data_IF_986946659388
#
_entry.id   IF_986946659388
#
_cell.length_a   1.000
_cell.length_b   1.000
_cell.length_c   1.000
_cell.angle_alpha   90.00
_cell.angle_beta   90.00
_cell.angle_gamma   90.00
#
_symmetry.space_group_name_H-M   'P 1'
#
loop_
_entity.id
_entity.type
_entity.pdbx_description
1 polymer ?
#
# COMPACT_ATOMS: atom_id res chain seq x y z
N UNK A 1 4.20 -11.95 10.89
CA UNK A 1 3.63 -11.49 10.22
C UNK A 1 3.78 -12.37 8.81
N UNK A 2 2.67 -12.87 8.40
CA UNK A 2 2.43 -14.23 7.22
C UNK A 2 3.07 -12.88 6.01
N UNK A 3 3.85 -13.91 5.22
CA UNK A 3 4.47 -13.55 4.44
C UNK A 3 3.49 -13.38 3.23
N UNK A 4 3.62 -12.52 2.34
CA UNK A 4 2.54 -12.22 1.33
C UNK A 4 3.56 -13.00 0.18
N UNK A 5 2.46 -14.16 -0.49
CA UNK A 5 3.70 -15.06 -1.03
C UNK A 5 3.73 -14.43 -3.18
N UNK A 6 3.24 -13.28 -3.38
CA UNK A 6 3.10 -13.38 -4.43
C UNK A 6 3.05 -11.27 -4.82
N UNK A 7 4.06 -10.71 -3.53
CA UNK A 7 5.01 -9.58 -3.34
C UNK A 7 5.36 -9.38 -4.82
N UNK A 8 5.18 -8.31 -5.68
CA UNK A 8 5.91 -7.39 -6.61
C UNK A 8 6.83 -6.56 -6.44
N UNK A 9 7.90 -6.64 -6.98
CA UNK A 9 9.13 -5.77 -6.88
C UNK A 9 8.33 -4.19 -6.86
N UNK A 10 8.99 -3.58 -6.16
CA UNK A 10 8.13 -1.90 -6.31
C UNK A 10 8.68 -1.29 -8.05
N UNK A 11 9.98 -1.50 -8.33
CA UNK A 11 10.10 -1.35 -10.04
C UNK A 11 9.44 -1.30 -10.75
N UNK A 12 8.68 -2.58 -10.68
CA UNK A 12 7.56 -2.64 -11.83
C UNK A 12 6.42 -1.57 -11.91
N UNK A 13 5.61 -1.50 -10.79
CA UNK A 13 4.34 -0.47 -10.61
C UNK A 13 5.52 0.99 -10.50
N UNK A 14 6.84 1.62 -10.27
CA UNK A 14 7.34 2.80 -10.75
C UNK A 14 7.46 3.08 -12.22
N UNK A 15 7.85 2.00 -13.03
CA UNK A 15 7.68 1.84 -14.74
C UNK A 15 6.43 2.50 -14.98
N UNK A 16 5.44 1.61 -14.58
CA UNK A 16 3.84 1.80 -14.93
C UNK A 16 3.55 3.46 -14.42
N UNK A 17 3.63 3.13 -13.81
CA UNK A 17 3.27 4.86 -12.86
C UNK A 17 3.80 6.12 -13.98
N UNK A 18 4.70 6.03 -14.31
CA UNK A 18 5.43 6.83 -14.97
C UNK A 18 5.17 6.67 -16.05
N UNK A 19 5.17 6.02 -16.28
CA UNK A 19 4.79 5.89 -18.14
C UNK A 19 2.87 5.88 -18.26
N UNK A 20 2.18 5.53 -17.69
CA UNK A 20 0.56 5.89 -17.75
C UNK A 20 0.21 7.32 -17.15
N UNK A 21 0.91 7.49 -16.39
CA UNK A 21 0.24 8.87 -15.43
C UNK A 21 1.29 10.36 -15.43
N UNK A 22 1.01 11.39 -14.78
CA UNK A 22 1.61 12.15 -14.27
C UNK A 22 1.12 12.65 -13.10
N UNK A 23 2.12 13.84 -12.26
CA UNK A 23 2.36 14.40 -10.98
C UNK A 23 1.07 14.80 -10.35
N UNK A 24 0.66 14.29 -9.71
CA UNK A 24 -1.33 14.79 -9.25
C UNK A 24 -2.32 13.91 -10.33
N UNK A 25 -1.97 12.98 -10.63
CA UNK A 25 -2.77 12.12 -11.15
C UNK A 25 -3.02 11.24 -10.06
N UNK A 26 -4.72 10.52 -10.09
CA UNK A 26 -4.81 9.25 -9.17
C UNK A 26 -4.49 8.03 -10.07
N UNK A 27 -3.95 7.34 -8.96
CA UNK A 27 -3.73 6.15 -9.06
C UNK A 27 -4.20 4.53 -8.26
N UNK A 28 -5.21 3.64 -8.87
CA UNK A 28 -5.99 3.13 -7.75
C UNK A 28 -5.88 1.48 -8.38
N UNK A 29 -5.02 1.16 -7.23
CA UNK A 29 -4.75 -0.25 -6.55
C UNK A 29 -5.97 -1.20 -6.23
N UNK A 30 -7.21 -1.80 -6.24
CA UNK A 30 -8.19 -2.77 -5.76
C UNK A 30 -7.21 -3.83 -5.36
N UNK A 31 -5.94 -4.68 -5.59
CA UNK A 31 -5.84 -5.91 -4.53
C UNK A 31 -4.54 -4.93 -4.55
N UNK A 32 -4.33 -4.14 -3.40
CA UNK A 32 -3.26 -3.57 -3.10
C UNK A 32 -2.31 -4.33 -2.50
N UNK A 33 -2.39 -5.50 -2.30
CA UNK A 33 -1.73 -6.64 -1.01
C UNK A 33 -0.58 -6.10 -0.12
N UNK A 34 0.94 -5.94 -0.30
CA UNK A 34 1.64 -4.92 0.91
C UNK A 34 2.09 -3.54 0.02
N UNK A 35 0.51 -2.93 -1.34
CA UNK A 35 0.52 -1.68 -1.18
C UNK A 35 2.08 -1.21 -2.13
N UNK A 36 2.91 -2.14 -2.72
CA UNK A 36 3.44 -1.78 -3.61
C UNK A 36 3.02 -0.24 -4.80
N UNK A 37 2.05 -0.83 -5.41
CA UNK A 37 1.50 0.38 -6.41
C UNK A 37 1.05 1.85 -5.22
N UNK A 38 0.56 2.10 -4.60
CA UNK A 38 0.75 3.09 -3.70
C UNK A 38 1.74 3.94 -3.51
N UNK A 39 2.84 2.68 -3.04
CA UNK A 39 3.94 3.00 -2.34
C UNK A 39 5.07 3.97 -3.84
N UNK A 40 4.48 3.52 -4.90
CA UNK A 40 5.74 3.94 -5.86
C UNK A 40 4.58 5.46 -6.34
N UNK A 41 3.48 5.20 -6.38
CA UNK A 41 2.37 6.30 -6.55
C UNK A 41 2.88 7.95 -5.72
N UNK A 42 3.01 7.44 -4.86
CA UNK A 42 3.22 8.19 -3.51
C UNK A 42 4.54 8.94 -3.64
N UNK A 43 5.59 8.51 -3.67
CA UNK A 43 7.16 8.37 -4.25
C UNK A 43 7.08 9.27 -5.32
N UNK A 44 6.29 9.72 -6.22
CA UNK A 44 5.76 9.70 -7.95
C UNK A 44 5.04 10.90 -7.59
N UNK A 45 4.87 11.36 -6.50
CA UNK A 45 3.96 12.64 -6.20
C UNK A 45 2.32 12.03 -7.14
N UNK A 46 1.68 10.76 -7.32
CA UNK A 46 0.22 10.80 -7.23
C UNK A 46 -0.23 10.89 -6.38
N UNK A 47 -1.61 11.13 -6.41
CA UNK A 47 -2.50 10.51 -5.76
C UNK A 47 -2.82 9.57 -5.95
N UNK A 48 -2.99 8.26 -4.66
CA UNK A 48 -3.19 6.93 -4.96
C UNK A 48 -4.32 6.66 -3.67
N UNK A 49 -5.23 5.65 -4.26
CA UNK A 49 -6.05 4.75 -3.48
C UNK A 49 -5.89 3.08 -3.52
N UNK A 50 -6.06 2.50 -2.66
CA UNK A 50 -5.35 1.30 -2.43
C UNK A 50 -6.93 0.39 -1.76
N UNK A 51 -7.52 -1.07 -1.66
CA UNK A 51 -7.78 -1.50 -1.23
C UNK A 51 -7.09 -2.74 -0.97
N UNK A 52 -7.28 -3.14 0.27
CA UNK A 52 -6.98 -4.82 0.33
C UNK A 52 -8.28 -5.60 1.69
N UNK A 53 -7.91 -6.72 1.21
CA UNK A 53 -9.11 -6.91 2.25
C UNK A 53 -8.16 -7.90 3.04
N UNK A 54 -6.78 -8.25 3.87
CA UNK A 54 -6.15 -8.86 4.29
C UNK A 54 -5.69 -7.76 5.31
N UNK A 55 -6.09 -7.86 6.55
CA UNK A 55 -6.12 -6.76 7.45
C UNK A 55 -4.54 -6.59 7.52
N UNK A 56 -4.03 -7.82 7.76
CA UNK A 56 -2.20 -7.90 7.57
C UNK A 56 -1.50 -7.06 7.20
N UNK A 57 -1.77 -7.75 5.60
CA UNK A 57 -1.33 -7.14 4.68
C UNK A 57 -1.05 -5.28 4.35
N UNK A 58 -2.44 -5.03 4.40
CA UNK A 58 -2.38 -3.59 4.62
C UNK A 58 -1.68 -2.62 6.18
N UNK A 59 -1.87 -3.62 7.23
CA UNK A 59 -1.09 -2.88 8.48
C UNK A 59 0.22 -2.99 7.81
N UNK A 60 0.59 -4.13 7.23
CA UNK A 60 2.37 -4.20 7.18
C UNK A 60 2.46 -3.37 6.11
N UNK A 61 2.10 -2.91 5.36
CA UNK A 61 2.54 -1.93 3.82
C UNK A 61 2.24 -0.53 4.94
N UNK A 62 1.12 -0.64 5.66
CA UNK A 62 1.47 1.01 5.84
C UNK A 62 2.53 1.57 6.76
N UNK A 63 3.45 0.67 7.49
CA UNK A 63 5.05 1.11 7.69
C UNK A 63 5.60 1.49 6.94
N UNK A 64 5.22 1.54 5.65
CA UNK A 64 5.98 1.79 4.43
C UNK A 64 5.92 3.31 4.21
N UNK A 65 4.52 3.80 4.61
CA UNK A 65 4.15 5.31 4.60
C UNK A 65 4.70 5.99 5.83
N UNK A 66 5.36 5.93 6.87
CA UNK A 66 5.88 6.48 8.33
C UNK A 66 6.34 7.80 7.85
N UNK A 67 6.93 7.74 6.60
CA UNK A 67 7.87 9.23 6.88
C UNK A 67 7.33 10.15 6.18
N UNK A 68 6.17 9.62 5.11
CA UNK A 68 5.43 10.81 4.52
C UNK A 68 4.53 11.49 5.11
N UNK A 69 4.48 12.86 4.78
CA UNK A 69 3.25 13.79 5.88
C UNK A 69 2.08 13.34 5.20
N UNK A 70 1.41 13.77 6.68
CA UNK A 70 0.04 13.68 6.94
C UNK A 70 -0.11 12.05 6.89
N UNK A 71 0.54 10.99 7.03
CA UNK A 71 0.67 9.84 7.38
C UNK A 71 -0.29 9.62 8.62
N UNK A 72 -1.53 8.88 8.38
CA UNK A 72 -2.35 8.84 10.22
C UNK A 72 -2.46 7.24 9.77
N UNK A 73 -2.81 6.01 10.75
CA UNK A 73 -3.60 5.06 10.86
C UNK A 73 -4.00 4.79 12.02
N UNK A 74 -5.38 4.55 11.41
CA UNK A 74 -6.49 4.17 12.48
C UNK A 74 -6.44 3.38 13.17
N UNK A 75 -6.79 3.76 14.33
CA UNK A 75 -6.79 2.60 15.62
C UNK A 75 -6.96 1.45 15.47
N UNK A 76 -8.42 0.80 14.57
CA UNK A 76 -8.72 -0.61 14.43
C UNK A 76 -7.52 -1.31 13.67
N UNK A 77 -6.40 -0.77 13.01
CA UNK A 77 -5.36 -1.36 12.53
C UNK A 77 -4.31 -1.99 13.24
N UNK A 78 -4.77 -2.27 14.42
CA UNK A 78 -4.21 -2.93 15.91
C UNK A 78 -4.98 -4.29 16.03
N UNK A 79 -6.02 -4.72 15.61
CA UNK A 79 -6.86 -5.38 15.42
C UNK A 79 -5.71 -6.57 14.27
N UNK A 80 -4.87 -6.04 13.38
CA UNK A 80 -4.10 -7.15 12.56
C UNK A 80 -3.19 -8.27 13.28
N UNK A 81 -2.91 -7.82 14.74
CA UNK A 81 -1.79 -8.05 15.50
C UNK A 81 -2.71 -9.43 16.14
N UNK A 82 -4.12 -9.30 16.10
CA UNK A 82 -4.60 -10.45 16.83
C UNK A 82 -4.66 -11.69 16.20
N UNK A 83 -4.31 -12.72 16.72
CA UNK A 83 -4.92 -14.20 16.23
C UNK A 83 -6.28 -14.00 16.20
N UNK A 84 -6.26 -15.24 14.46
CA UNK A 84 -7.93 -15.44 14.03
C UNK A 84 -8.38 -16.02 15.70
N UNK A 85 -9.58 -15.22 15.97
CA UNK A 85 -10.74 -16.60 16.94
C UNK A 85 -11.27 -17.70 16.44
N UNK A 86 -10.64 -18.34 16.85
CA UNK A 86 -11.46 -19.41 16.82
C UNK A 86 -13.16 -19.80 16.92
#
# INVERSE_FOLDING_TARGET
>A
MPTHGAMQPTDIPDFFTRFLSQPGDLVVDPFGGTIRTGLAAERLGRRWIATEWILQYARGAAELFRQFDGFQMHPAMQWATQPKRQ
#
